data_IF_020338964802
#
_entry.id   IF_020338964802
#
_cell.length_a   1.000
_cell.length_b   1.000
_cell.length_c   1.000
_cell.angle_alpha   90.00
_cell.angle_beta   90.00
_cell.angle_gamma   90.00
#
_symmetry.space_group_name_H-M   'P 1'
#
loop_
_entity.id
_entity.type
_entity.pdbx_description
1 polymer ?
#
# COMPACT_ATOMS: atom_id res chain seq x y z
N UNK A 1 -14.21 4.41 25.88
CA UNK A 1 -13.50 5.34 24.67
C UNK A 1 -13.13 4.24 23.84
N UNK A 2 -13.83 4.38 21.96
CA UNK A 2 -12.96 3.79 21.42
C UNK A 2 -13.75 4.09 19.92
N UNK A 3 -14.19 5.00 19.84
CA UNK A 3 -15.25 5.73 18.54
C UNK A 3 -14.33 5.04 17.22
N UNK A 4 -14.44 3.97 16.92
CA UNK A 4 -14.21 3.95 15.51
C UNK A 4 -14.90 4.37 14.32
N UNK A 5 -15.46 5.28 14.56
CA UNK A 5 -15.59 6.21 12.90
C UNK A 5 -14.33 5.80 12.34
N UNK A 6 -13.57 4.40 11.83
CA UNK A 6 -12.79 4.56 11.29
C UNK A 6 -13.38 5.02 9.52
N UNK A 7 -12.92 5.74 8.84
CA UNK A 7 -12.49 5.97 7.35
C UNK A 7 -11.69 5.45 7.26
N UNK A 8 -11.69 4.19 6.77
CA UNK A 8 -10.34 3.39 6.64
C UNK A 8 -9.40 3.97 5.73
N UNK A 9 -8.47 4.05 6.37
CA UNK A 9 -7.16 4.20 5.78
C UNK A 9 -6.80 4.34 4.30
N UNK A 10 -6.48 5.39 3.89
CA UNK A 10 -6.48 5.17 1.95
C UNK A 10 -5.18 3.82 2.15
N UNK A 11 -5.46 2.71 1.43
CA UNK A 11 -4.62 1.76 0.88
C UNK A 11 -2.94 1.49 0.61
N UNK A 12 -2.34 1.11 0.96
CA UNK A 12 -0.96 1.28 0.50
C UNK A 12 -0.78 0.01 -0.84
N UNK A 13 -0.57 0.58 -1.82
CA UNK A 13 -0.22 -0.23 -3.08
C UNK A 13 1.65 -0.14 -3.49
N UNK A 14 1.97 -1.75 -3.45
CA UNK A 14 3.43 -1.31 -3.96
C UNK A 14 3.39 -1.99 -5.01
N UNK A 15 4.33 -1.44 -5.71
CA UNK A 15 4.53 -1.91 -7.38
C UNK A 15 5.57 -2.95 -7.49
N UNK A 16 5.12 -4.03 -7.81
CA UNK A 16 5.98 -5.92 -7.62
C UNK A 16 7.08 -5.16 -8.58
N UNK A 17 7.14 -4.73 -9.95
CA UNK A 17 8.36 -4.25 -10.78
C UNK A 17 9.45 -3.57 -10.04
N UNK A 18 9.00 -2.30 -9.89
CA UNK A 18 9.87 -0.73 -9.47
C UNK A 18 10.56 -1.34 -7.98
N UNK A 19 8.77 -1.61 -7.15
CA UNK A 19 8.66 -1.43 -5.07
C UNK A 19 8.55 -0.15 -5.44
N UNK A 20 8.02 0.71 -5.86
CA UNK A 20 7.58 1.92 -5.74
C UNK A 20 6.09 1.30 -5.07
N UNK A 21 5.88 2.94 -3.91
CA UNK A 21 4.46 2.47 -3.12
C UNK A 21 3.74 3.19 -3.42
N UNK A 22 2.45 4.17 -3.48
CA UNK A 22 1.33 4.60 -3.82
C UNK A 22 0.71 4.41 -3.10
N UNK A 23 -0.30 5.55 -2.24
CA UNK A 23 -1.31 5.46 -1.42
C UNK A 23 -2.57 5.78 -2.07
N UNK A 24 -3.12 5.12 -2.68
CA UNK A 24 -4.59 5.57 -3.59
C UNK A 24 -5.61 4.35 -3.35
N UNK A 25 -6.91 4.49 -3.71
CA UNK A 25 -8.47 3.81 -3.36
C UNK A 25 -7.59 2.66 -4.19
N UNK A 26 -7.71 2.63 -5.55
CA UNK A 26 -7.63 1.35 -6.24
C UNK A 26 -6.20 1.59 -7.15
N UNK A 27 -5.67 0.68 -7.41
CA UNK A 27 -4.20 0.74 -7.87
C UNK A 27 -4.57 0.69 -9.45
N UNK A 28 -3.52 1.57 -10.01
CA UNK A 28 -3.93 1.89 -11.61
C UNK A 28 -3.26 0.58 -12.21
N UNK A 29 -3.66 0.26 -13.35
CA UNK A 29 -3.17 -0.18 -13.99
C UNK A 29 -1.62 -0.34 -15.00
N UNK A 30 -1.13 0.90 -14.95
CA UNK A 30 0.03 1.64 -15.50
C UNK A 30 0.37 2.21 -14.19
N UNK A 31 1.83 1.52 -13.46
CA UNK A 31 2.33 2.61 -12.81
C UNK A 31 3.33 3.87 -13.18
N UNK A 32 2.78 5.06 -11.70
CA UNK A 32 3.70 6.03 -12.60
C UNK A 32 5.06 6.65 -12.08
N UNK A 33 5.45 5.30 -11.49
CA UNK A 33 6.74 5.36 -11.25
C UNK A 33 8.07 5.10 -12.75
N UNK A 34 7.53 3.79 -13.18
CA UNK A 34 8.21 3.38 -14.47
C UNK A 34 7.05 2.75 -15.61
N UNK A 35 5.65 3.78 -15.73
CA UNK A 35 5.21 4.10 -16.97
C UNK A 35 5.04 2.38 -17.85
N UNK A 36 4.68 1.48 -16.76
CA UNK A 36 4.10 0.09 -17.74
C UNK A 36 3.11 -0.28 -16.24
N UNK A 37 2.38 -1.54 -17.37
CA UNK A 37 1.46 -2.32 -16.90
C UNK A 37 2.18 -3.42 -15.84
N UNK A 38 1.44 -2.96 -14.04
CA UNK A 38 2.30 -3.87 -13.05
C UNK A 38 0.90 -4.26 -12.28
N UNK A 39 1.58 -5.54 -11.65
CA UNK A 39 1.05 -5.81 -10.63
C UNK A 39 0.90 -4.98 -9.08
N UNK A 40 0.04 -4.45 -8.80
CA UNK A 40 0.08 -3.68 -7.15
C UNK A 40 0.04 -4.93 -6.28
N UNK A 41 0.38 -4.66 -4.77
CA UNK A 41 0.41 -5.54 -3.87
C UNK A 41 0.01 -4.41 -2.39
N UNK A 42 -1.47 -4.91 -2.21
CA UNK A 42 -2.06 -4.29 -1.00
C UNK A 42 -0.86 -4.59 0.42
N UNK A 43 0.00 -3.35 0.74
CA UNK A 43 1.00 -3.63 1.96
C UNK A 43 0.58 -2.67 2.60
N UNK A 44 -0.93 -2.12 2.27
CA UNK A 44 -1.46 -1.47 3.72
C UNK A 44 -1.32 -1.86 5.43
N UNK A 45 -0.76 -1.61 5.87
CA UNK A 45 -0.64 -2.07 7.58
C UNK A 45 -1.46 -2.05 8.18
N UNK A 46 -2.90 -3.12 8.36
CA UNK A 46 -4.20 -2.73 9.07
C UNK A 46 -3.72 -2.75 10.83
N UNK A 47 -2.17 -3.15 11.21
CA UNK A 47 -1.53 -3.53 12.73
C UNK A 47 -1.03 -2.16 13.44
N UNK A 48 -1.20 -2.21 14.08
CA UNK A 48 -0.47 -0.82 14.86
C UNK A 48 1.00 -1.11 15.04
N UNK A 49 1.19 -2.30 15.01
CA UNK A 49 2.98 -2.78 15.46
C UNK A 49 3.60 -2.92 14.24
N UNK A 50 3.57 -2.82 12.75
CA UNK A 50 4.12 -2.46 11.67
C UNK A 50 5.05 -1.40 11.49
N UNK A 51 6.57 -1.41 12.52
CA UNK A 51 6.92 0.07 12.66
C UNK A 51 7.39 0.91 11.06
N UNK A 52 6.99 1.96 10.99
CA UNK A 52 7.58 3.03 10.63
C UNK A 52 7.56 2.85 8.74
N UNK A 53 7.60 1.67 8.26
CA UNK A 53 8.06 1.75 6.96
C UNK A 53 6.70 1.49 6.20
N UNK A 54 5.66 1.26 6.65
CA UNK A 54 4.39 1.09 5.76
C UNK A 54 4.38 -0.05 4.74
N UNK A 55 5.34 -1.39 5.23
CA UNK A 55 5.57 -2.31 4.30
C UNK A 55 6.17 -3.60 4.83
N UNK A 56 5.33 -4.51 4.71
CA UNK A 56 5.50 -5.43 5.39
C UNK A 56 6.74 -6.61 4.99
N UNK A 57 7.75 -6.66 5.83
CA UNK A 57 8.97 -7.32 5.62
C UNK A 57 9.37 -9.03 4.93
N UNK A 58 7.68 -9.19 4.97
CA UNK A 58 7.43 -10.46 4.44
C UNK A 58 7.11 -10.75 3.23
N UNK A 59 6.78 -9.47 2.24
CA UNK A 59 6.51 -9.46 0.93
C UNK A 59 7.94 -8.72 0.15
N UNK A 60 9.05 -9.23 0.58
CA UNK A 60 10.40 -8.99 -0.09
C UNK A 60 10.76 -9.77 -1.32
#
# INVERSE_FOLDING_TARGET
MADNNQTLPVPYWKCKNCGNTIQIALPPEECPACHEKCEFLNVTCYTPECGFTGIDPRLK
#
